data_IF_170441322983
#
_entry.id   IF_170441322983
#
_cell.length_a   1.000
_cell.length_b   1.000
_cell.length_c   1.000
_cell.angle_alpha   90.00
_cell.angle_beta   90.00
_cell.angle_gamma   90.00
#
_symmetry.space_group_name_H-M   'P 1'
#
loop_
_entity.id
_entity.type
_entity.pdbx_description
1 polymer ?
#
# COMPACT_ATOMS: atom_id res chain seq x y z
N UNK A 1 1.21 -5.34 -24.56
CA UNK A 1 1.06 -4.28 -23.65
C UNK A 1 -0.45 -3.69 -24.06
N UNK A 2 -0.93 -2.76 -22.88
CA UNK A 2 -2.16 -1.84 -23.31
C UNK A 2 -1.82 -0.43 -22.84
N UNK A 3 -1.59 0.11 -24.33
CA UNK A 3 -1.12 1.62 -24.42
C UNK A 3 -1.92 2.32 -23.92
N UNK A 4 -2.89 2.17 -23.51
CA UNK A 4 -4.22 3.03 -23.43
C UNK A 4 -4.02 4.66 -22.66
N UNK A 5 -3.93 5.42 -22.71
CA UNK A 5 -3.63 6.82 -22.38
C UNK A 5 -4.09 6.54 -20.71
N UNK A 6 -5.22 6.11 -20.49
CA UNK A 6 -6.06 5.64 -19.04
C UNK A 6 -5.32 5.09 -18.39
N UNK A 7 -4.61 3.97 -18.51
CA UNK A 7 -3.43 2.92 -17.82
C UNK A 7 -2.48 3.01 -17.56
N UNK A 8 -1.78 3.82 -18.60
CA UNK A 8 -0.51 4.87 -18.23
C UNK A 8 -0.49 5.25 -16.99
N UNK A 9 -1.65 6.23 -17.27
CA UNK A 9 -1.57 7.54 -16.21
C UNK A 9 -2.25 6.75 -14.75
N UNK A 10 -3.12 5.68 -14.48
CA UNK A 10 -3.63 4.46 -13.65
C UNK A 10 -2.55 3.72 -13.15
N UNK A 11 -1.23 3.45 -13.86
CA UNK A 11 0.08 3.30 -13.50
C UNK A 11 1.13 4.24 -12.69
N UNK A 12 1.44 4.91 -13.38
CA UNK A 12 1.91 5.91 -12.27
C UNK A 12 1.54 6.51 -11.32
N UNK A 13 0.27 6.54 -11.29
CA UNK A 13 -0.53 6.95 -9.66
C UNK A 13 -0.52 6.04 -8.65
N UNK A 14 -0.61 4.87 -9.68
CA UNK A 14 -0.35 4.06 -8.36
C UNK A 14 1.19 3.50 -8.06
N UNK A 15 2.03 3.76 -8.42
CA UNK A 15 3.62 3.45 -7.83
C UNK A 15 3.87 4.68 -7.40
N UNK A 16 2.71 6.31 -7.63
CA UNK A 16 3.49 7.85 -6.89
C UNK A 16 3.04 7.04 -5.65
N UNK A 17 1.72 6.27 -5.21
CA UNK A 17 1.06 6.40 -4.02
C UNK A 17 2.05 5.16 -3.33
N UNK A 18 1.97 4.25 -4.19
CA UNK A 18 3.10 2.99 -3.33
C UNK A 18 4.20 3.26 -2.85
N UNK A 19 4.52 4.26 -3.56
CA UNK A 19 6.09 4.62 -2.74
C UNK A 19 5.67 5.62 -1.97
N UNK A 20 4.93 6.40 -1.71
CA UNK A 20 4.68 6.49 -0.53
C UNK A 20 3.73 6.53 0.78
N UNK A 21 3.06 5.29 0.35
CA UNK A 21 2.80 4.22 1.58
C UNK A 21 3.98 3.91 2.10
N UNK A 22 4.86 3.10 1.18
CA UNK A 22 5.89 2.13 1.90
C UNK A 22 6.57 2.81 2.37
N UNK A 23 7.64 4.36 1.98
CA UNK A 23 8.32 5.25 2.56
C UNK A 23 7.84 6.23 3.72
N UNK A 24 6.39 6.08 3.99
CA UNK A 24 5.83 6.39 5.59
C UNK A 24 5.91 5.31 6.53
N UNK A 25 5.65 4.06 5.93
CA UNK A 25 5.40 2.37 6.89
C UNK A 25 7.20 2.22 7.39
N UNK A 26 8.36 2.42 6.10
CA UNK A 26 9.40 2.43 7.01
C UNK A 26 9.65 3.33 7.79
N UNK A 27 9.35 4.60 7.74
CA UNK A 27 9.90 5.92 8.92
C UNK A 27 8.42 5.65 10.21
N UNK A 28 8.27 4.18 10.34
CA UNK A 28 7.28 4.28 11.77
C UNK A 28 8.71 3.73 12.81
N UNK A 29 8.78 4.49 13.95
CA UNK A 29 9.29 4.41 15.09
C UNK A 29 9.03 3.48 16.57
N UNK A 30 7.49 4.30 16.56
CA UNK A 30 6.80 4.41 18.01
C UNK A 30 5.21 4.38 17.52
N UNK A 31 4.68 4.41 18.67
CA UNK A 31 3.03 4.59 18.40
C UNK A 31 2.34 5.27 18.19
N UNK A 32 2.78 6.94 18.29
CA UNK A 32 2.41 8.02 17.68
C UNK A 32 2.29 8.06 16.33
N UNK A 33 3.79 7.30 15.82
CA UNK A 33 3.72 7.08 14.26
C UNK A 33 2.97 6.61 13.51
N UNK A 34 2.75 5.12 14.71
CA UNK A 34 1.73 4.40 13.72
C UNK A 34 0.32 4.68 13.70
N UNK A 35 -0.21 5.49 14.98
CA UNK A 35 -1.87 6.08 14.96
C UNK A 35 -1.67 6.75 13.06
N UNK A 36 -0.76 7.86 13.30
CA UNK A 36 -0.38 8.99 12.01
C UNK A 36 -0.26 7.93 10.82
N UNK A 37 0.19 6.50 10.36
CA UNK A 37 0.37 5.78 9.71
C UNK A 37 -0.93 5.17 9.46
N UNK A 38 -1.47 4.81 10.53
CA UNK A 38 -2.96 4.05 10.69
C UNK A 38 -3.76 5.23 9.84
N UNK A 39 -4.51 6.49 10.37
CA UNK A 39 -4.87 7.31 9.79
C UNK A 39 -4.89 7.78 8.45
N UNK A 40 -3.86 8.00 8.40
CA UNK A 40 -3.38 7.96 6.61
C UNK A 40 -4.04 6.96 6.19
N UNK A 41 -3.97 6.23 6.26
CA UNK A 41 -4.61 5.27 5.78
C UNK A 41 -5.42 4.70 5.61
N UNK A 42 -6.56 5.11 6.63
CA UNK A 42 -7.97 5.09 7.01
C UNK A 42 -8.57 6.30 5.75
N UNK A 43 -7.61 7.78 5.60
CA UNK A 43 -8.17 8.10 4.65
C UNK A 43 -7.31 8.17 3.39
N UNK A 44 -6.67 7.56 2.63
CA UNK A 44 -6.24 6.50 1.65
C UNK A 44 -7.34 5.35 1.01
N UNK A 45 -7.81 4.55 2.18
CA UNK A 45 -9.32 4.03 1.74
C UNK A 45 -10.57 4.63 1.31
N UNK A 46 -10.52 5.83 1.88
CA UNK A 46 -12.02 6.90 1.32
C UNK A 46 -11.70 7.71 0.62
N UNK A 47 -10.50 7.97 0.12
CA UNK A 47 -10.18 9.12 -0.50
C UNK A 47 -9.41 9.09 -1.99
N UNK A 48 -9.24 7.79 -2.40
CA UNK A 48 -8.65 7.22 -3.21
C UNK A 48 -9.59 7.17 -4.30
N UNK A 49 -9.00 8.03 -5.67
CA UNK A 49 -9.76 9.03 -6.84
C UNK A 49 -10.18 7.73 -7.86
N UNK A 50 -9.88 6.39 -7.86
CA UNK A 50 -10.27 4.91 -8.46
C UNK A 50 -11.23 4.13 -7.21
N UNK A 51 -12.59 4.28 -7.46
CA UNK A 51 -13.53 3.61 -6.48
C UNK A 51 -13.11 2.39 -6.42
N UNK A 52 -12.91 1.57 -7.61
CA UNK A 52 -12.43 0.19 -7.39
C UNK A 52 -11.45 -0.04 -6.33
N UNK A 53 -10.29 0.62 -6.51
CA UNK A 53 -9.09 0.29 -5.69
C UNK A 53 -9.24 0.79 -3.99
N UNK A 54 -10.14 1.69 -4.07
CA UNK A 54 -10.52 2.14 -2.83
C UNK A 54 -11.36 1.37 -2.45
N UNK A 55 -12.09 0.20 -2.61
CA UNK A 55 -13.18 -0.76 -2.77
C UNK A 55 -12.28 -2.08 -1.85
N UNK A 56 -11.02 -2.04 -2.57
CA UNK A 56 -10.00 -2.96 -2.32
C UNK A 56 -9.28 -2.53 -1.26
N UNK A 57 -9.00 -1.45 -1.07
CA UNK A 57 -7.86 -1.06 0.20
C UNK A 57 -8.70 -1.03 1.84
N UNK A 58 -10.34 -1.19 1.22
CA UNK A 58 -11.18 -1.04 2.67
C UNK A 58 -11.67 -2.62 2.89
N UNK A 59 -11.60 -3.44 1.59
CA UNK A 59 -11.94 -5.24 1.95
C UNK A 59 -10.59 -5.51 2.53
N UNK A 60 -9.58 -4.77 2.03
CA UNK A 60 -8.23 -5.46 2.59
C UNK A 60 -7.97 -5.09 4.00
N UNK A 61 -8.04 -4.09 4.60
CA UNK A 61 -8.23 -3.44 6.06
C UNK A 61 -9.26 -4.19 6.81
N UNK A 62 -10.40 -4.09 6.64
CA UNK A 62 -11.50 -5.01 7.08
C UNK A 62 -11.11 -6.63 7.00
N UNK A 63 -10.27 -7.33 6.33
CA UNK A 63 -10.25 -8.47 6.40
C UNK A 63 -8.94 -8.93 7.22
N UNK A 64 -7.94 -7.65 7.08
CA UNK A 64 -6.95 -8.00 8.18
C UNK A 64 -6.30 -7.56 9.32
N UNK A 65 -6.64 -6.55 9.46
CA UNK A 65 -6.64 -4.91 9.99
C UNK A 65 -5.77 -4.39 10.09
N UNK A 66 -5.38 -3.06 10.15
CA UNK A 66 -4.38 -2.38 10.50
C UNK A 66 -3.12 -3.07 11.40
N UNK A 67 -1.99 -2.45 11.04
CA UNK A 67 -0.70 -3.01 11.64
C UNK A 67 -1.11 -2.65 13.26
N UNK A 68 -0.89 -3.49 14.19
CA UNK A 68 -1.11 -3.35 15.80
C UNK A 68 0.40 -2.77 16.35
N UNK A 69 1.35 -2.90 16.01
CA UNK A 69 3.00 -2.42 16.09
C UNK A 69 3.82 -2.04 15.29
N UNK A 70 4.49 -1.22 15.73
CA UNK A 70 5.15 -0.19 14.81
C UNK A 70 6.37 -0.60 13.98
N UNK A 71 6.51 -1.75 14.13
CA UNK A 71 7.79 -2.46 13.62
C UNK A 71 6.65 -3.45 12.81
N UNK A 72 5.54 -3.76 12.41
CA UNK A 72 4.96 -4.38 11.63
C UNK A 72 4.61 -3.14 10.76
N UNK A 73 4.39 -2.11 10.60
CA UNK A 73 3.67 -1.53 9.95
C UNK A 73 4.88 -0.92 8.01
N UNK A 74 6.12 -1.45 7.89
CA UNK A 74 6.24 -1.65 6.66
C UNK A 74 5.82 -3.19 6.30
N UNK A 75 6.14 -4.13 6.79
CA UNK A 75 5.89 -5.52 6.81
C UNK A 75 4.29 -5.53 6.23
N UNK A 76 3.15 -4.78 6.68
CA UNK A 76 1.82 -5.03 6.37
C UNK A 76 1.93 -4.26 5.35
N UNK A 77 2.26 -2.90 5.07
CA UNK A 77 2.31 -2.11 3.76
C UNK A 77 2.59 -3.80 2.49
N UNK A 78 3.83 -4.55 2.72
CA UNK A 78 4.48 -5.38 1.51
C UNK A 78 2.99 -6.74 1.39
N UNK A 79 2.82 -7.31 2.41
CA UNK A 79 1.77 -7.95 2.36
C UNK A 79 0.29 -7.63 1.76
N UNK A 80 -0.01 -6.00 1.89
CA UNK A 80 -0.83 -5.68 1.04
C UNK A 80 -1.26 -5.33 -0.03
N UNK A 81 0.42 -5.04 -0.79
CA UNK A 81 0.90 -4.60 -2.26
C UNK A 81 1.11 -6.06 -2.73
N UNK A 82 1.60 -7.21 -1.99
CA UNK A 82 1.10 -8.41 -2.54
C UNK A 82 -0.15 -8.90 -2.63
N UNK A 83 -0.37 -8.57 -1.85
CA UNK A 83 -2.49 -9.22 -2.24
C UNK A 83 -3.04 -8.50 -3.44
N UNK A 84 -2.63 -7.14 -3.62
CA UNK A 84 -3.10 -6.76 -4.98
C UNK A 84 -2.16 -7.16 -6.17
N UNK A 85 -1.10 -7.68 -5.97
CA UNK A 85 0.05 -8.33 -7.31
C UNK A 85 -0.89 -9.53 -7.74
N UNK A 86 -1.33 -10.01 -6.89
CA UNK A 86 -1.95 -11.60 -6.82
C UNK A 86 -3.29 -10.79 -7.56
N UNK A 87 -4.10 -10.01 -7.36
CA UNK A 87 -5.19 -9.97 -7.25
C UNK A 87 -5.30 -9.69 -9.58
N UNK A 88 -3.85 -8.67 -9.34
CA UNK A 88 -3.45 -8.37 -10.91
C UNK A 88 -2.60 -9.26 -11.74
N UNK A 89 -2.53 -10.29 -11.40
CA UNK A 89 -1.44 -11.47 -11.84
C UNK A 89 -0.28 -11.59 -11.99
N UNK A 90 0.58 -10.37 -10.80
CA UNK A 90 1.83 -10.09 -10.92
C UNK A 90 2.56 -10.96 -9.86
N UNK A 91 3.67 -11.13 -10.06
CA UNK A 91 4.46 -11.79 -8.83
C UNK A 91 4.75 -10.85 -7.63
N UNK A 92 4.77 -11.74 -6.73
CA UNK A 92 4.67 -11.04 -5.24
C UNK A 92 6.29 -10.55 -4.89
N UNK A 93 6.27 -9.69 -4.14
CA UNK A 93 7.92 -9.34 -3.74
C UNK A 93 8.16 -9.88 -1.95
N UNK A 94 9.37 -10.16 -1.69
CA UNK A 94 9.82 -10.79 -0.51
C UNK A 94 9.98 -9.28 0.24
N UNK A 95 9.78 -9.27 1.63
CA UNK A 95 10.00 -8.22 2.59
C UNK A 95 11.73 -7.37 2.29
N UNK A 96 12.30 -8.73 1.99
CA UNK A 96 14.18 -7.74 1.42
C UNK A 96 13.97 -7.37 0.42
N UNK A 97 13.44 -7.67 -0.93
CA UNK A 97 13.23 -6.87 -2.08
C UNK A 97 12.60 -5.52 -1.96
N UNK A 98 11.60 -5.71 -1.41
CA UNK A 98 10.33 -4.47 -0.94
C UNK A 98 11.39 -3.47 0.03
N UNK A 99 11.94 -3.80 0.85
CA UNK A 99 12.79 -2.94 1.63
C UNK A 99 13.82 -2.13 1.06
N UNK A 100 15.24 -2.80 -0.25
CA UNK A 100 15.88 -2.49 -0.81
C UNK A 100 15.35 -1.77 -2.28
N UNK A 101 13.92 -2.06 -2.80
CA UNK A 101 13.32 -0.67 -3.35
C UNK A 101 13.04 0.59 -2.66
N UNK A 102 12.96 0.64 -1.92
CA UNK A 102 12.69 1.69 -0.59
C UNK A 102 12.78 2.38 0.45
N UNK A 103 13.60 2.01 0.38
CA UNK A 103 15.59 2.28 1.85
C UNK A 103 16.09 3.10 0.91
#
# INVERSE_FOLDING_TARGET
>A
MNTNPTYLTRKRYGQIHWRRIHGRAIKVRDRNDLIEFNEMMKCVASTYECKLCSGHIKEYINRVGLPKAPCDAFRWTVEFHNDNNRRLGKPEVTLVEAYLIHS
#
